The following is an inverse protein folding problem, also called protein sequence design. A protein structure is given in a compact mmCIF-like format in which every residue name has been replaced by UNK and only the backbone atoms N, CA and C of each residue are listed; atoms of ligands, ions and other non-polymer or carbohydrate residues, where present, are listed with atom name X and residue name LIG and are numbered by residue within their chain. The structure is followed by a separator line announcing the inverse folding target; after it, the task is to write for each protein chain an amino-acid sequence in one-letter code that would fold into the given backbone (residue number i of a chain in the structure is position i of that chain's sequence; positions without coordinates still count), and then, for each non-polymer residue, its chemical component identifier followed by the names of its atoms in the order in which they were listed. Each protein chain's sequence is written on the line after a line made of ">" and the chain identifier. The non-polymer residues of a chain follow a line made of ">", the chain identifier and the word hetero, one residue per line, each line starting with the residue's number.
data_IF_527239494179
#
_entry.id   IF_527239494179
#
_cell.length_a   1.000
_cell.length_b   1.000
_cell.length_c   1.000
_cell.angle_alpha   90.00
_cell.angle_beta   90.00
_cell.angle_gamma   90.00
#
_symmetry.space_group_name_H-M   'P 1'
#
loop_
_entity.id
_entity.type
_entity.pdbx_description
1 polymer ?
#
# COMPACT_ATOMS: atom_id res chain seq x y z
N UNK A 1 27.27 -16.61 -37.18
CA UNK A 1 26.51 -15.77 -36.13
C UNK A 1 26.06 -16.11 -35.13
N UNK A 2 26.14 -15.71 -34.18
CA UNK A 2 25.28 -16.29 -32.76
C UNK A 2 24.07 -15.69 -32.93
N UNK A 3 22.86 -16.04 -32.44
CA UNK A 3 21.36 -15.42 -32.07
C UNK A 3 21.03 -14.28 -31.75
N UNK A 4 22.38 -13.53 -31.15
CA UNK A 4 22.78 -12.28 -30.39
C UNK A 4 23.31 -11.02 -31.67
N UNK A 5 23.97 -11.51 -32.09
CA UNK A 5 24.61 -10.77 -33.69
C UNK A 5 23.83 -10.90 -34.42
N UNK A 6 23.19 -12.03 -34.61
CA UNK A 6 22.13 -11.52 -35.66
C UNK A 6 20.79 -10.48 -34.97
N UNK A 7 20.38 -10.51 -34.35
CA UNK A 7 19.29 -9.85 -33.83
C UNK A 7 20.33 -8.66 -33.88
N UNK A 8 21.22 -8.20 -33.16
CA UNK A 8 21.78 -6.56 -33.55
C UNK A 8 22.09 -6.21 -34.49
N UNK A 9 22.63 -7.13 -35.97
CA UNK A 9 22.58 -6.33 -36.82
C UNK A 9 21.23 -6.55 -37.65
N UNK A 10 20.13 -7.19 -37.60
CA UNK A 10 18.73 -7.06 -37.76
C UNK A 10 18.39 -5.43 -37.14
N UNK A 11 18.23 -5.36 -36.23
CA UNK A 11 18.19 -3.59 -35.32
C UNK A 11 19.02 -3.08 -36.09
N UNK A 12 20.04 -2.84 -36.36
CA UNK A 12 21.16 -1.60 -36.76
C UNK A 12 20.70 -1.36 -39.09
N UNK A 13 20.48 -2.90 -39.67
CA UNK A 13 20.00 -2.62 -40.64
C UNK A 13 18.75 -2.08 -41.38
N UNK A 14 17.96 -1.93 -39.82
CA UNK A 14 16.35 -1.84 -40.24
C UNK A 14 15.79 -1.08 -39.50
N UNK A 15 16.20 0.10 -38.71
CA UNK A 15 15.98 0.76 -37.54
C UNK A 15 14.18 1.06 -37.15
N UNK A 16 13.78 1.56 -38.78
CA UNK A 16 12.20 1.76 -38.57
C UNK A 16 11.19 0.51 -38.83
N UNK A 17 11.94 -0.61 -39.17
CA UNK A 17 10.56 -1.79 -38.83
C UNK A 17 9.89 -1.80 -37.09
N UNK A 18 8.70 -1.61 -37.35
CA UNK A 18 8.35 -2.04 -36.37
C UNK A 18 8.64 -3.18 -35.43
N UNK A 19 9.12 -4.45 -36.07
CA UNK A 19 9.66 -5.34 -35.33
C UNK A 19 11.04 -5.18 -34.80
N UNK A 20 11.35 -4.19 -35.31
CA UNK A 20 13.01 -3.87 -34.17
C UNK A 20 12.34 -3.47 -32.71
N UNK A 21 11.23 -2.71 -32.26
CA UNK A 21 10.61 -2.33 -31.11
C UNK A 21 10.65 -3.38 -30.26
N UNK A 22 9.88 -4.43 -30.83
CA UNK A 22 9.99 -5.65 -30.33
C UNK A 22 10.84 -6.63 -29.86
N UNK A 23 12.19 -6.62 -30.97
CA UNK A 23 13.49 -7.56 -30.43
C UNK A 23 14.51 -6.52 -29.54
N UNK A 24 13.98 -5.38 -29.60
CA UNK A 24 14.64 -4.23 -28.09
C UNK A 24 13.94 -4.94 -26.95
N UNK A 25 12.74 -4.98 -26.42
CA UNK A 25 12.03 -5.37 -25.61
C UNK A 25 12.94 -6.77 -25.22
N UNK A 26 12.97 -7.40 -26.17
CA UNK A 26 13.53 -9.32 -25.84
C UNK A 26 14.85 -8.67 -25.46
N UNK A 27 15.42 -8.22 -26.19
CA UNK A 27 16.88 -7.92 -25.76
C UNK A 27 17.46 -7.10 -24.32
N UNK A 28 16.56 -5.97 -23.87
CA UNK A 28 16.37 -5.58 -22.77
C UNK A 28 17.61 -4.49 -22.63
N UNK A 29 17.61 -3.61 -21.65
CA UNK A 29 18.79 -2.53 -21.58
C UNK A 29 20.15 -3.79 -20.72
N UNK A 30 21.47 -3.01 -21.79
CA UNK A 30 22.37 -3.28 -21.44
C UNK A 30 23.29 -2.90 -19.83
N UNK A 31 23.49 -3.51 -18.98
CA UNK A 31 23.72 -2.49 -17.36
C UNK A 31 25.64 -2.48 -17.88
N UNK A 32 25.56 -1.90 -17.71
CA UNK A 32 27.26 -1.49 -17.58
C UNK A 32 28.20 -2.15 -16.55
N UNK A 33 29.09 -2.48 -16.04
CA UNK A 33 29.68 -3.28 -15.19
C UNK A 33 30.05 -2.55 -14.44
N UNK A 34 30.20 -1.53 -13.84
CA UNK A 34 30.87 -0.57 -12.76
C UNK A 34 31.70 -1.30 -12.21
N UNK A 35 32.74 -1.44 -13.24
CA UNK A 35 34.43 -2.27 -12.72
C UNK A 35 35.02 -0.97 -11.56
N UNK A 36 34.45 0.35 -11.57
CA UNK A 36 35.11 1.42 -10.41
C UNK A 36 34.46 1.13 -9.02
N UNK A 37 33.15 1.00 -8.98
CA UNK A 37 32.49 0.30 -7.79
C UNK A 37 33.38 -1.64 -7.33
N UNK A 38 34.26 -1.39 -6.43
CA UNK A 38 35.05 -2.12 -5.91
C UNK A 38 34.21 -3.00 -4.46
N UNK A 39 33.40 -2.62 -3.97
CA UNK A 39 32.40 -3.12 -2.89
C UNK A 39 31.11 -3.54 -4.20
N UNK A 40 30.98 -4.93 -3.76
CA UNK A 40 29.89 -5.92 -4.57
C UNK A 40 28.79 -5.63 -4.16
N UNK A 41 28.14 -5.30 -2.67
CA UNK A 41 27.48 -4.71 -2.00
C UNK A 41 26.80 -3.14 -3.30
N UNK A 42 27.34 -2.65 -3.16
CA UNK A 42 27.36 -0.82 -3.90
C UNK A 42 27.39 -1.32 -5.47
N UNK A 43 28.17 -2.47 -5.87
CA UNK A 43 27.67 -2.66 -7.63
C UNK A 43 26.51 -3.33 -7.72
N UNK A 44 25.89 -4.12 -6.83
CA UNK A 44 24.68 -4.41 -7.47
C UNK A 44 23.54 -3.55 -7.05
N UNK A 45 23.68 -3.02 -6.21
CA UNK A 45 22.71 -1.47 -6.42
C UNK A 45 22.94 -0.30 -7.20
N UNK A 46 24.32 -0.09 -7.88
CA UNK A 46 24.27 0.43 -9.10
C UNK A 46 23.91 -0.14 -9.96
N UNK A 47 24.18 -1.31 -10.59
CA UNK A 47 23.46 -2.50 -11.57
C UNK A 47 21.88 -2.42 -11.61
N UNK A 48 21.48 -2.51 -10.44
CA UNK A 48 19.80 -2.43 -10.28
C UNK A 48 19.22 -1.05 -10.18
N UNK A 49 19.79 0.00 -9.97
CA UNK A 49 19.73 1.14 -9.95
C UNK A 49 19.27 1.84 -12.05
N UNK A 50 20.89 1.28 -12.62
CA UNK A 50 20.43 1.28 -13.96
C UNK A 50 19.56 1.24 -14.48
N UNK A 51 19.43 -0.35 -14.57
CA UNK A 51 18.68 -0.98 -15.37
C UNK A 51 17.13 -0.73 -14.91
N UNK A 52 16.57 -0.32 -13.88
CA UNK A 52 15.40 0.44 -13.62
C UNK A 52 15.34 1.59 -14.05
N UNK A 53 16.14 2.87 -14.38
CA UNK A 53 15.90 4.02 -14.51
C UNK A 53 15.95 3.75 -16.38
N UNK A 54 16.78 3.18 -16.60
CA UNK A 54 16.69 2.82 -18.14
C UNK A 54 15.93 2.03 -18.82
N UNK A 55 14.92 1.24 -17.72
CA UNK A 55 14.35 0.07 -18.48
C UNK A 55 13.19 0.07 -19.53
N UNK A 56 12.36 1.28 -19.58
CA UNK A 56 11.83 2.07 -21.12
C UNK A 56 12.65 2.91 -21.76
N UNK A 57 14.10 2.48 -21.71
CA UNK A 57 14.59 3.55 -22.93
C UNK A 57 14.97 2.91 -24.08
N UNK A 58 14.24 1.37 -24.15
CA UNK A 58 14.16 0.61 -25.62
C UNK A 58 13.00 0.66 -26.03
N UNK A 59 12.16 1.53 -25.59
CA UNK A 59 10.83 2.05 -26.24
C UNK A 59 10.99 2.89 -26.84
N UNK A 60 11.26 3.16 -28.07
CA UNK A 60 10.73 4.24 -28.87
C UNK A 60 9.77 5.03 -28.95
N UNK A 61 8.46 4.24 -29.14
CA UNK A 61 7.07 4.58 -29.20
C UNK A 61 5.87 3.80 -28.89
N UNK A 62 5.88 3.42 -26.86
CA UNK A 62 5.14 3.11 -26.29
C UNK A 62 3.75 3.08 -26.98
N UNK A 63 3.30 4.04 -27.55
CA UNK A 63 2.02 3.79 -27.94
C UNK A 63 1.47 2.55 -29.08
N UNK A 64 2.54 2.74 -29.71
CA UNK A 64 2.57 1.82 -31.22
C UNK A 64 2.77 0.42 -30.70
N UNK A 65 3.49 0.38 -29.37
CA UNK A 65 3.79 -1.28 -29.08
C UNK A 65 2.37 -2.26 -28.25
N UNK A 66 1.05 -1.29 -27.50
CA UNK A 66 0.08 -1.52 -27.29
C UNK A 66 -0.15 -2.57 -27.94
N UNK A 67 -0.31 -2.83 -29.26
CA UNK A 67 -0.54 -4.08 -30.66
C UNK A 67 0.01 -5.09 -30.18
N UNK A 68 1.00 -5.54 -29.27
CA UNK A 68 1.90 -6.69 -29.60
C UNK A 68 1.53 -7.39 -27.89
N UNK A 69 1.49 -8.49 -27.96
CA UNK A 69 0.88 -9.24 -26.63
C UNK A 69 2.33 -9.32 -25.82
N UNK A 70 3.29 -8.89 -26.10
CA UNK A 70 4.22 -8.55 -25.07
C UNK A 70 4.10 -7.31 -23.84
N UNK A 71 3.82 -6.34 -24.06
CA UNK A 71 3.80 -4.89 -24.13
C UNK A 71 3.55 -5.14 -22.95
N UNK A 72 2.07 -5.32 -22.08
CA UNK A 72 1.27 -5.27 -21.06
C UNK A 72 1.95 -6.37 -20.13
N UNK A 73 2.74 -7.19 -20.42
CA UNK A 73 3.72 -8.42 -19.22
C UNK A 73 4.93 -7.03 -18.97
N UNK A 74 5.45 -6.91 -19.83
CA UNK A 74 6.82 -6.01 -19.96
C UNK A 74 6.91 -4.61 -19.03
N UNK A 75 5.66 -4.07 -19.51
CA UNK A 75 4.84 -2.85 -18.44
C UNK A 75 4.97 -3.58 -17.21
N UNK A 76 3.87 -4.38 -16.79
CA UNK A 76 3.59 -4.80 -15.46
C UNK A 76 5.14 -5.39 -15.13
N UNK A 77 5.89 -6.02 -15.07
CA UNK A 77 7.06 -6.32 -14.87
C UNK A 77 8.04 -5.31 -14.20
N UNK A 78 7.61 -3.97 -14.59
CA UNK A 78 8.75 -2.67 -14.23
C UNK A 78 7.70 -2.69 -12.72
N UNK A 79 6.31 -2.28 -13.03
CA UNK A 79 5.87 -1.89 -11.45
C UNK A 79 5.37 -3.19 -10.41
N UNK A 80 5.84 -4.54 -10.97
CA UNK A 80 5.71 -5.37 -10.00
C UNK A 80 7.04 -5.38 -9.40
N UNK A 81 8.18 -5.34 -10.23
CA UNK A 81 9.78 -5.76 -9.63
C UNK A 81 10.87 -4.71 -9.49
N UNK A 82 10.54 -3.11 -10.02
CA UNK A 82 11.75 -2.73 -10.15
C UNK A 82 10.89 -1.38 -9.59
N UNK A 83 9.89 -0.99 -9.52
CA UNK A 83 9.19 0.26 -8.56
C UNK A 83 9.07 -0.16 -7.05
N UNK A 84 9.78 1.01 -5.97
CA UNK A 84 9.99 0.74 -5.12
C UNK A 84 8.19 0.77 -4.31
N UNK A 85 8.16 -0.04 -3.59
CA UNK A 85 6.23 -1.29 -3.00
C UNK A 85 6.09 0.63 -1.80
N UNK A 86 6.14 1.68 -2.34
CA UNK A 86 5.93 3.02 -1.42
C UNK A 86 4.74 3.99 -2.73
N UNK A 87 3.53 4.36 -1.96
CA UNK A 87 2.70 4.88 -2.69
C UNK A 87 3.23 6.03 -3.73
N UNK A 88 4.04 7.08 -2.91
CA UNK A 88 4.73 8.17 -3.55
C UNK A 88 5.48 7.87 -4.71
N UNK A 89 6.48 6.93 -4.53
CA UNK A 89 7.06 6.34 -5.25
C UNK A 89 6.39 5.64 -6.54
N UNK A 90 5.13 4.93 -6.40
CA UNK A 90 4.65 4.40 -7.56
C UNK A 90 3.54 5.91 -8.06
N UNK A 91 3.38 6.76 -7.63
CA UNK A 91 2.68 7.76 -7.88
C UNK A 91 3.10 7.93 -9.06
N UNK A 92 4.60 8.56 -8.65
CA UNK A 92 5.17 9.06 -9.83
C UNK A 92 5.60 8.29 -10.48
N UNK A 93 6.00 7.32 -11.03
CA UNK A 93 6.54 6.47 -11.74
C UNK A 93 5.01 6.35 -12.72
N UNK A 94 3.63 5.99 -12.19
CA UNK A 94 2.34 6.03 -12.84
C UNK A 94 2.47 7.19 -13.70
N UNK A 95 2.81 8.83 -13.15
CA UNK A 95 2.72 9.61 -13.81
C UNK A 95 3.26 9.67 -15.34
N UNK A 96 4.71 8.96 -15.12
CA UNK A 96 5.94 9.45 -16.10
C UNK A 96 5.43 8.22 -16.68
N UNK A 97 4.71 7.12 -16.70
CA UNK A 97 4.45 6.34 -17.72
C UNK A 97 3.05 6.85 -18.55
N UNK A 98 2.20 7.57 -17.56
CA UNK A 98 0.67 7.97 -18.62
C UNK A 98 1.47 8.84 -19.35
N UNK A 99 2.28 9.82 -19.10
CA UNK A 99 2.49 11.09 -19.99
C UNK A 99 3.03 10.60 -21.14
N UNK A 100 3.24 9.02 -21.28
CA UNK A 100 3.90 9.00 -22.61
C UNK A 100 3.13 8.51 -24.23
N UNK A 101 2.10 8.42 -23.33
CA UNK A 101 0.45 8.38 -23.91
C UNK A 101 -0.11 9.61 -24.79
N UNK A 102 0.32 10.76 -24.06
CA UNK A 102 -0.14 12.35 -24.37
C UNK A 102 -0.53 12.17 -25.80
N UNK A 103 -1.77 12.67 -26.34
CA UNK A 103 -2.40 12.41 -27.74
C UNK A 103 -2.45 11.16 -27.96
N UNK A 104 -2.43 10.09 -26.96
CA UNK A 104 -3.01 8.87 -27.74
C UNK A 104 -4.05 8.19 -26.37
N UNK A 105 -5.38 8.67 -26.41
CA UNK A 105 -6.27 8.50 -25.63
C UNK A 105 -6.92 7.10 -25.08
N UNK A 106 -6.83 6.12 -25.93
CA UNK A 106 -7.31 4.86 -25.78
C UNK A 106 -5.62 4.18 -25.24
N UNK A 107 -4.72 4.54 -25.73
CA UNK A 107 -3.35 4.01 -24.73
C UNK A 107 -3.98 4.32 -23.16
N UNK A 108 -3.62 5.87 -23.28
CA UNK A 108 -3.87 6.51 -21.54
C UNK A 108 -5.03 5.76 -20.95
N UNK A 109 -6.31 5.49 -21.42
CA UNK A 109 -7.35 4.80 -20.71
C UNK A 109 -7.18 3.37 -20.44
N UNK A 110 -6.20 2.48 -21.36
CA UNK A 110 -6.17 1.37 -21.10
C UNK A 110 -5.19 1.30 -19.97
N UNK A 111 -3.99 2.00 -19.67
CA UNK A 111 -3.24 1.93 -18.55
C UNK A 111 -3.63 2.34 -17.40
N UNK A 112 -4.37 3.75 -17.32
CA UNK A 112 -5.07 4.11 -16.10
C UNK A 112 -6.02 3.13 -15.90
N UNK A 113 -6.34 1.99 -16.32
CA UNK A 113 -7.99 1.65 -15.71
C UNK A 113 -6.92 0.42 -15.55
N UNK A 114 -5.93 0.20 -16.09
CA UNK A 114 -4.96 -1.39 -15.66
C UNK A 114 -4.53 -0.94 -14.26
N UNK A 115 -3.60 0.31 -14.25
CA UNK A 115 -3.00 0.55 -13.25
C UNK A 115 -3.80 0.79 -11.74
N UNK A 116 -4.92 1.38 -11.69
CA UNK A 116 -5.87 1.68 -11.51
C UNK A 116 -6.45 0.10 -10.65
N UNK A 117 -6.75 -0.45 -11.55
CA UNK A 117 -7.59 -1.48 -11.03
C UNK A 117 -6.28 -2.36 -9.78
N UNK A 118 -5.30 -2.49 -10.87
CA UNK A 118 -3.92 -3.45 -10.13
C UNK A 118 -3.85 -2.89 -8.20
N UNK A 119 -3.63 -1.68 -8.39
CA UNK A 119 -3.69 -0.96 -7.02
C UNK A 119 -4.69 -1.01 -6.07
N UNK A 120 -5.95 -1.27 -6.87
CA UNK A 120 -7.13 -1.07 -6.26
C UNK A 120 -7.72 -2.49 -5.61
N UNK A 121 -6.99 -3.19 -6.08
CA UNK A 121 -7.15 -5.01 -5.70
C UNK A 121 -5.75 -5.64 -4.97
N UNK A 122 -4.95 -4.51 -4.93
CA UNK A 122 -3.20 -4.66 -3.96
C UNK A 122 -3.64 -5.22 -2.51
N UNK A 123 -3.17 -5.94 -2.35
CA UNK A 123 -2.45 -6.98 -0.90
C UNK A 123 -1.74 -6.15 -0.09
N UNK A 124 -0.63 -5.79 -0.61
CA UNK A 124 0.38 -4.51 -0.16
C UNK A 124 -0.06 -3.48 0.75
N UNK A 125 0.09 -3.61 2.21
CA UNK A 125 0.13 -2.49 2.76
C UNK A 125 0.26 -0.92 2.48
N UNK A 126 -0.56 -0.37 2.62
CA UNK A 126 -0.11 1.47 1.67
C UNK A 126 -0.64 1.58 0.19
N UNK A 127 -0.40 0.21 -0.33
CA UNK A 127 -0.73 0.89 -1.99
C UNK A 127 -2.34 0.86 -2.39
N UNK A 128 -3.31 0.85 -1.07
CA UNK A 128 -4.54 2.14 -1.49
C UNK A 128 -4.07 3.64 -2.05
N UNK A 129 -2.97 4.39 -1.11
CA UNK A 129 -2.60 5.36 -1.60
C UNK A 129 -2.47 5.91 -2.66
N UNK A 130 -1.99 4.75 -3.52
CA UNK A 130 -2.31 4.85 -5.12
C UNK A 130 -3.69 4.89 -5.96
N UNK A 131 -4.43 4.28 -5.57
CA UNK A 131 -5.97 4.33 -5.36
C UNK A 131 -6.39 5.88 -5.61
N UNK A 132 -5.97 6.56 -4.15
CA UNK A 132 -6.49 7.64 -3.85
C UNK A 132 -5.88 9.01 -4.84
N UNK A 133 -4.53 8.50 -5.42
CA UNK A 133 -3.93 9.03 -6.31
C UNK A 133 -4.70 9.23 -7.40
N UNK A 134 -4.81 8.20 -8.12
CA UNK A 134 -5.17 7.97 -9.80
C UNK A 134 -6.88 8.24 -9.26
N UNK A 135 -7.53 8.75 -8.18
CA UNK A 135 -8.82 9.18 -8.51
C UNK A 135 -8.87 10.66 -8.42
N UNK A 136 -7.51 10.79 -7.61
CA UNK A 136 -8.03 12.69 -7.29
C UNK A 136 -7.44 13.51 -8.64
N UNK A 137 -6.10 12.75 -9.15
CA UNK A 137 -5.41 13.30 -10.61
C UNK A 137 -6.09 13.11 -11.29
N UNK A 138 -6.95 12.00 -11.53
CA UNK A 138 -7.66 11.70 -13.01
C UNK A 138 -9.15 11.63 -13.04
N UNK A 139 -9.66 10.46 -12.41
CA UNK A 139 -11.09 10.00 -12.91
C UNK A 139 -11.93 11.04 -12.04
N UNK A 140 -11.83 11.94 -11.03
CA UNK A 140 -12.20 12.51 -9.93
C UNK A 140 -12.29 14.34 -10.96
N UNK A 141 -11.78 14.51 -11.85
CA UNK A 141 -11.37 15.66 -12.74
C UNK A 141 -11.74 15.72 -14.15
N UNK A 142 -11.61 16.44 -15.01
CA UNK A 142 -11.72 16.67 -16.10
C UNK A 142 -10.85 15.93 -16.88
N UNK A 143 -9.87 15.54 -16.91
CA UNK A 143 -8.35 14.86 -17.76
C UNK A 143 -8.54 13.77 -18.02
N UNK A 144 -10.04 12.94 -18.06
CA UNK A 144 -10.76 11.82 -18.07
C UNK A 144 -12.30 11.94 -18.78
N UNK A 145 -12.53 12.06 -20.10
CA UNK A 145 -14.00 12.11 -20.56
C UNK A 145 -14.79 10.42 -21.06
N UNK A 146 -14.05 9.50 -20.38
CA UNK A 146 -15.49 8.36 -19.96
C UNK A 146 -15.76 7.77 -18.79
N UNK A 147 -15.57 8.85 -17.77
CA UNK A 147 -16.20 8.58 -16.63
C UNK A 147 -17.17 9.43 -16.88
N UNK A 148 -18.85 8.81 -16.58
CA UNK A 148 -19.88 9.62 -15.64
C UNK A 148 -19.98 9.82 -14.70
N UNK A 149 -20.78 10.82 -14.07
CA UNK A 149 -21.45 11.17 -12.93
C UNK A 149 -21.25 10.28 -11.88
N UNK A 150 -22.00 9.05 -11.97
CA UNK A 150 -22.60 7.85 -11.05
C UNK A 150 -21.28 7.24 -11.18
N UNK A 151 -20.66 6.86 -12.18
CA UNK A 151 -19.27 6.06 -11.65
C UNK A 151 -18.38 7.05 -11.06
N UNK A 152 -17.97 8.47 -11.01
CA UNK A 152 -17.42 9.66 -10.34
C UNK A 152 -17.90 9.48 -8.60
N UNK A 153 -19.29 9.50 -8.72
CA UNK A 153 -19.77 9.29 -7.67
C UNK A 153 -19.25 7.92 -6.65
N UNK A 154 -19.67 6.86 -7.09
CA UNK A 154 -19.21 5.59 -6.83
C UNK A 154 -17.68 5.76 -6.06
N UNK A 155 -16.57 6.41 -6.93
CA UNK A 155 -15.24 6.44 -6.44
C UNK A 155 -15.29 7.25 -5.49
N UNK A 156 -15.65 8.54 -5.07
CA UNK A 156 -15.88 9.10 -4.03
C UNK A 156 -16.14 8.70 -2.98
N UNK A 157 -17.74 7.80 -2.90
CA UNK A 157 -18.15 7.23 -2.10
C UNK A 157 -16.89 5.93 -1.31
N UNK A 158 -16.71 5.30 -2.28
CA UNK A 158 -15.24 4.62 -1.75
C UNK A 158 -14.04 5.13 -1.00
N UNK A 159 -13.86 6.12 -1.70
CA UNK A 159 -12.34 6.72 -1.01
C UNK A 159 -13.02 7.29 0.37
N UNK A 160 -13.82 7.78 0.32
CA UNK A 160 -14.22 8.48 2.40
C UNK A 160 -14.02 6.91 2.43
N UNK A 161 -13.83 5.81 2.73
CA UNK A 161 -13.25 4.86 3.65
C UNK A 161 -11.98 4.48 3.41
N UNK A 162 -11.20 5.67 2.33
CA UNK A 162 -9.70 4.90 2.26
C UNK A 162 -9.01 6.76 2.52
N UNK A 163 -9.19 7.34 2.28
CA UNK A 163 -8.66 8.73 2.56
C UNK A 163 -8.28 9.02 4.19
N UNK A 164 -8.96 8.91 4.93
CA UNK A 164 -8.89 9.19 6.54
C UNK A 164 -7.58 7.81 6.93
N UNK A 165 -7.42 7.25 6.30
CA UNK A 165 -6.62 6.43 7.22
C UNK A 165 -5.19 5.64 6.34
N UNK A 166 -4.70 6.85 5.23
CA UNK A 166 -3.84 6.11 4.76
C UNK A 166 -2.49 6.36 5.51
N UNK A 167 -1.64 5.63 4.94
CA UNK A 167 -0.23 5.44 5.82
C UNK A 167 0.51 6.98 5.94
N UNK A 168 0.74 7.14 7.22
CA UNK A 168 1.48 8.70 6.97
C UNK A 168 0.60 10.01 7.54
N UNK A 169 -0.58 9.55 7.29
CA UNK A 169 -1.78 10.16 7.84
C UNK A 169 -1.71 10.21 9.52
N UNK A 170 -2.51 11.54 9.96
CA UNK A 170 -2.80 11.31 11.42
C UNK A 170 -4.17 10.26 11.29
N UNK A 171 -4.07 9.79 12.60
CA UNK A 171 -5.38 8.55 12.89
C UNK A 171 -6.44 9.53 13.08
N UNK A 172 -8.04 8.91 12.41
CA UNK A 172 -9.08 9.78 13.17
C UNK A 172 -9.24 9.50 14.65
N UNK A 173 -9.64 10.56 14.93
CA UNK A 173 -9.91 10.96 16.32
C UNK A 173 -11.54 9.70 16.92
N UNK A 174 -11.47 9.38 17.80
CA UNK A 174 -12.61 8.66 18.30
C UNK A 174 -12.94 8.65 19.72
N UNK A 175 -14.46 9.35 20.33
CA UNK A 175 -14.65 9.25 21.34
C UNK A 175 -15.89 7.73 21.93
N UNK A 176 -14.49 7.11 22.38
CA UNK A 176 -15.08 5.79 23.04
C UNK A 176 -15.21 5.93 24.24
N UNK A 177 -15.73 4.65 24.86
CA UNK A 177 -16.42 4.34 25.90
C UNK A 177 -15.46 3.17 26.57
N UNK A 178 -15.08 3.83 27.82
CA UNK A 178 -14.45 2.40 28.89
C UNK A 178 -16.05 1.20 28.65
N UNK A 179 -15.45 0.08 29.98
CA UNK A 179 -16.43 -0.98 30.17
C UNK A 179 -17.20 -0.37 31.36
N UNK A 180 -17.06 0.50 32.19
CA UNK A 180 -18.13 1.54 33.05
C UNK A 180 -18.81 2.24 32.32
N UNK A 181 -19.24 2.55 30.59
CA UNK A 181 -19.55 3.87 30.18
C UNK A 181 -19.09 4.63 30.41
N UNK A 182 -17.86 5.23 30.71
CA UNK A 182 -16.86 6.27 31.29
C UNK A 182 -15.98 6.47 29.98
N UNK A 183 -15.94 7.94 29.71
CA UNK A 183 -15.45 8.99 27.84
C UNK A 183 -14.23 7.86 28.37
N UNK A 184 -13.46 7.73 27.32
CA UNK A 184 -11.93 7.22 27.50
C UNK A 184 -10.98 8.62 26.84
N UNK A 185 -10.08 9.42 26.75
CA UNK A 185 -9.26 10.29 25.70
C UNK A 185 -8.15 9.48 25.79
N UNK A 186 -7.90 8.87 24.29
CA UNK A 186 -6.87 8.40 24.01
C UNK A 186 -5.95 9.23 23.70
N UNK A 187 -6.08 10.56 23.78
CA UNK A 187 -4.76 11.99 24.03
C UNK A 187 -4.00 11.61 25.63
N UNK A 188 -4.64 11.31 26.45
CA UNK A 188 -3.79 10.76 28.09
C UNK A 188 -2.97 9.32 27.74
N UNK A 189 -2.79 8.73 26.67
CA UNK A 189 -1.74 7.72 26.48
C UNK A 189 -0.14 8.32 25.85
N UNK A 190 0.30 7.82 26.26
CA UNK A 190 1.89 8.97 25.85
C UNK A 190 2.81 7.55 25.12
N UNK A 191 2.53 6.52 25.28
CA UNK A 191 3.28 5.01 24.65
C UNK A 191 3.41 5.53 23.11
N UNK A 192 5.04 4.59 23.14
CA UNK A 192 5.39 5.64 21.70
C UNK A 192 5.17 4.57 20.16
N UNK A 193 4.05 3.40 20.62
CA UNK A 193 3.34 3.02 19.69
C UNK A 193 2.04 2.49 19.97
N UNK A 194 0.97 2.65 19.92
CA UNK A 194 -0.41 2.44 19.89
C UNK A 194 -1.13 1.42 18.94
N UNK A 195 -1.46 0.31 19.41
CA UNK A 195 -2.51 -0.90 18.45
C UNK A 195 -3.54 -0.47 18.61
N UNK A 196 -4.14 -0.21 17.45
CA UNK A 196 -5.81 -0.02 17.76
C UNK A 196 -6.01 -1.15 17.33
N UNK A 197 -7.27 -2.23 18.10
CA UNK A 197 -7.35 -4.05 17.43
C UNK A 197 -9.19 -3.52 17.62
N UNK A 198 -9.26 -3.35 16.09
CA UNK A 198 -10.45 -3.46 16.00
C UNK A 198 -11.49 -5.15 16.05
N UNK A 199 -12.50 -5.38 17.00
CA UNK A 199 -12.79 -6.75 17.00
C UNK A 199 -14.51 -6.80 17.47
N UNK A 200 -15.14 -7.88 17.00
CA UNK A 200 -16.12 -8.36 17.04
C UNK A 200 -16.26 -9.99 18.11
N UNK A 201 -16.96 -9.26 19.52
CA UNK A 201 -17.02 -10.90 20.09
C UNK A 201 -17.56 -11.93 19.69
N UNK A 202 -18.48 -11.96 18.78
CA UNK A 202 -19.38 -13.05 17.96
C UNK A 202 -18.32 -13.83 16.65
N UNK A 203 -17.22 -12.37 16.19
CA UNK A 203 -16.22 -13.08 14.95
C UNK A 203 -15.10 -13.71 15.44
N UNK A 204 -15.89 -15.16 14.68
CA UNK A 204 -14.62 -16.68 14.53
C UNK A 204 -12.90 -16.53 14.61
N UNK A 205 -12.71 -15.67 13.63
CA UNK A 205 -11.56 -14.52 13.42
C UNK A 205 -11.05 -14.35 14.89
N UNK A 206 -11.70 -12.98 15.35
CA UNK A 206 -11.23 -12.71 16.69
C UNK A 206 -10.78 -13.43 17.49
N UNK A 207 -12.08 -14.07 17.57
CA UNK A 207 -11.39 -15.11 18.90
C UNK A 207 -10.16 -16.28 18.57
N UNK A 208 -10.12 -16.48 17.59
CA UNK A 208 -8.65 -16.85 17.28
C UNK A 208 -7.68 -16.09 17.40
N UNK A 209 -7.85 -14.80 16.78
CA UNK A 209 -6.49 -13.69 16.90
C UNK A 209 -6.09 -13.15 18.07
N UNK A 210 -7.28 -12.59 19.05
CA UNK A 210 -7.53 -12.55 20.34
C UNK A 210 -6.40 -13.01 21.20
N UNK A 211 -6.15 -14.51 21.31
CA UNK A 211 -5.43 -15.42 22.00
C UNK A 211 -3.40 -14.73 21.83
N UNK A 212 -3.49 -14.91 20.37
CA UNK A 212 -2.44 -14.42 19.62
C UNK A 212 -1.46 -13.36 19.90
N UNK A 213 -2.46 -11.99 19.68
CA UNK A 213 -2.17 -10.93 20.51
C UNK A 213 -1.60 -10.67 21.59
N UNK A 214 -2.37 -11.50 22.85
CA UNK A 214 -2.46 -11.53 24.12
C UNK A 214 -0.78 -12.20 24.03
N UNK A 215 -0.71 -13.23 23.42
CA UNK A 215 0.67 -14.32 24.17
C UNK A 215 1.64 -12.74 23.22
N UNK A 216 1.59 -12.07 22.31
CA UNK A 216 2.47 -10.83 21.87
C UNK A 216 2.38 -9.78 22.98
N UNK A 217 1.41 -9.30 23.89
CA UNK A 217 1.48 -8.47 24.54
C UNK A 217 2.53 -7.71 25.21
N UNK A 218 3.31 -9.07 25.86
CA UNK A 218 4.22 -8.38 27.31
C UNK A 218 5.05 -8.07 26.27
N UNK A 219 6.01 -8.67 25.05
CA UNK A 219 6.80 -8.09 23.96
C UNK A 219 6.36 -6.58 23.56
N UNK A 220 5.54 -6.60 23.12
CA UNK A 220 4.42 -5.08 22.51
C UNK A 220 5.21 -4.11 23.93
N UNK A 221 4.25 -4.52 24.99
CA UNK A 221 4.63 -3.90 26.12
C UNK A 221 6.01 -2.81 26.21
N UNK A 222 7.56 -4.30 26.23
CA UNK A 222 8.74 -3.88 26.61
C UNK A 222 9.21 -2.99 25.46
N UNK A 223 8.40 -3.06 23.93
CA UNK A 223 8.58 -2.50 22.37
C UNK A 223 8.08 -0.95 22.87
N UNK A 224 7.38 -0.45 23.55
CA UNK A 224 6.97 0.60 24.18
C UNK A 224 5.37 1.05 23.67
N UNK A 225 4.95 -0.13 23.00
CA UNK A 225 3.57 -0.58 22.71
C UNK A 225 2.45 -0.23 23.12
N UNK A 226 1.27 -0.01 23.05
CA UNK A 226 0.09 -0.44 24.19
C UNK A 226 -0.93 -0.54 23.08
N UNK A 227 -1.55 -1.80 23.30
CA UNK A 227 -2.78 -2.38 22.45
C UNK A 227 -4.40 -1.77 23.17
N UNK A 228 -4.85 -0.81 22.49
CA UNK A 228 -6.12 -0.41 22.64
C UNK A 228 -6.91 -1.15 21.97
N UNK A 229 -7.55 -2.32 23.13
CA UNK A 229 -9.47 -3.01 21.85
C UNK A 229 -10.29 -2.34 21.49
N UNK A 230 -10.85 -2.37 20.53
CA UNK A 230 -11.69 -1.51 20.03
C UNK A 230 -13.25 -2.14 19.87
N UNK A 231 -13.80 -2.48 20.49
CA UNK A 231 -15.25 -2.79 20.41
C UNK A 231 -16.30 -2.87 19.60
N UNK A 232 -16.30 -3.48 18.25
CA UNK A 232 -17.68 -2.99 17.27
C UNK A 232 -19.09 -3.06 17.67
N UNK A 233 -19.14 -3.90 18.46
CA UNK A 233 -20.78 -4.23 18.82
C UNK A 233 -21.27 -3.38 19.78
N UNK A 234 -22.67 -3.14 19.41
CA UNK A 234 -23.70 -2.29 20.81
C UNK A 234 -23.75 -3.23 21.82
N UNK A 235 -23.89 -4.15 21.81
CA UNK A 235 -24.43 -5.32 22.75
C UNK A 235 -23.19 -5.40 24.29
N UNK A 236 -23.26 -4.62 24.81
CA UNK A 236 -22.21 -4.51 26.03
C UNK A 236 -22.32 -5.87 26.90
N UNK A 237 -22.93 -6.51 27.21
CA UNK A 237 -23.07 -7.61 27.96
C UNK A 237 -22.35 -8.76 27.20
N UNK A 238 -22.29 -9.13 25.71
CA UNK A 238 -21.51 -9.61 25.22
C UNK A 238 -19.87 -9.05 25.27
N UNK A 239 -19.50 -8.19 24.93
CA UNK A 239 -18.81 -7.46 25.34
C UNK A 239 -17.65 -7.68 26.50
N UNK A 240 -18.69 -7.10 27.59
CA UNK A 240 -17.86 -7.57 28.91
C UNK A 240 -17.67 -9.15 29.25
N UNK A 241 -18.65 -9.88 28.49
CA UNK A 241 -18.45 -11.42 28.29
C UNK A 241 -17.16 -12.00 27.82
N UNK A 242 -16.73 -11.24 26.61
CA UNK A 242 -15.65 -11.88 25.90
C UNK A 242 -14.47 -11.14 26.12
N UNK A 243 -14.44 -10.08 26.96
CA UNK A 243 -13.40 -9.71 27.88
C UNK A 243 -12.93 -10.27 29.15
N UNK A 244 -13.72 -10.77 29.84
CA UNK A 244 -13.70 -11.84 31.06
C UNK A 244 -13.09 -13.28 30.24
N UNK A 245 -13.94 -13.84 29.25
CA UNK A 245 -13.16 -15.05 28.61
C UNK A 245 -12.14 -14.86 28.30
N UNK A 246 -11.82 -14.58 27.22
CA UNK A 246 -10.26 -14.13 26.95
C UNK A 246 -9.51 -13.45 27.74
N UNK A 247 -9.85 -12.75 29.33
CA UNK A 247 -8.94 -12.35 30.31
C UNK A 247 -7.97 -11.28 29.68
N UNK A 248 -8.62 -10.30 29.07
CA UNK A 248 -7.82 -9.21 28.41
C UNK A 248 -7.72 -8.15 29.75
N UNK A 249 -6.22 -8.17 29.54
CA UNK A 249 -5.87 -7.08 30.41
C UNK A 249 -5.05 -5.66 30.12
N UNK A 250 -5.25 -5.65 29.09
CA UNK A 250 -5.32 -4.13 27.94
C UNK A 250 -6.30 -3.30 28.23
N UNK A 251 -6.11 -2.37 27.06
CA UNK A 251 -7.16 -1.26 27.55
C UNK A 251 -8.21 -1.55 26.43
N UNK A 252 -9.76 -2.20 26.40
CA UNK A 252 -10.74 -2.18 26.30
C UNK A 252 -11.66 -1.17 26.07
N UNK A 253 -12.01 -0.56 24.95
CA UNK A 253 -12.69 0.59 24.63
C UNK A 253 -13.60 0.03 23.31
N UNK A 254 -15.22 0.56 23.07
CA UNK A 254 -15.69 0.54 22.31
C UNK A 254 -17.04 1.92 22.29
N UNK A 255 -17.97 1.68 21.38
CA UNK A 255 -18.94 2.79 20.98
C UNK A 255 -20.19 1.85 20.57
N UNK A 256 -20.97 1.93 21.84
CA UNK A 256 -22.18 0.89 22.10
C UNK A 256 -23.59 2.06 21.75
N UNK A 257 -23.21 3.10 21.59
CA UNK A 257 -24.19 4.48 21.82
C UNK A 257 -24.06 4.88 20.05
N UNK A 258 -23.22 4.50 18.98
CA UNK A 258 -22.67 4.43 17.90
C UNK A 258 -22.65 6.34 17.98
N UNK A 259 -21.51 6.78 18.18
CA UNK A 259 -21.43 7.83 18.64
C UNK A 259 -20.16 8.76 17.57
N UNK A 260 -19.68 7.27 16.60
CA UNK A 260 -18.57 7.53 16.19
C UNK A 260 -18.44 7.14 14.50
N UNK A 261 -17.84 7.85 13.82
CA UNK A 261 -17.65 6.73 12.33
C UNK A 261 -16.61 5.97 11.77
N UNK A 262 -16.13 5.82 13.23
CA UNK A 262 -14.65 5.28 12.87
C UNK A 262 -14.90 3.78 12.24
N UNK A 263 -15.94 2.49 12.20
CA UNK A 263 -16.26 2.13 10.74
C UNK A 263 -16.00 2.83 9.26
N UNK A 264 -15.79 4.00 9.09
CA UNK A 264 -15.80 4.86 7.73
C UNK A 264 -14.14 4.74 7.75
N UNK A 265 -13.99 5.78 8.79
CA UNK A 265 -12.93 6.55 9.10
C UNK A 265 -11.28 5.50 8.84
N UNK A 266 -11.36 4.33 9.79
CA UNK A 266 -10.70 3.17 9.83
C UNK A 266 -10.90 1.85 8.60
N UNK A 267 -12.05 2.30 7.73
CA UNK A 267 -12.23 1.20 6.93
C UNK A 267 -12.28 -0.04 7.16
N UNK A 268 -13.19 -0.16 8.55
CA UNK A 268 -13.77 -1.16 9.48
C UNK A 268 -14.68 -1.89 8.91
N UNK A 269 -14.75 -2.62 7.59
CA UNK A 269 -15.98 -3.44 7.17
C UNK A 269 -15.72 -5.15 7.25
N UNK A 270 -14.35 -5.33 8.08
CA UNK A 270 -14.69 -6.44 8.21
C UNK A 270 -13.54 -6.96 9.58
N UNK A 271 -13.56 -7.85 10.42
CA UNK A 271 -13.13 -7.97 12.01
C UNK A 271 -12.20 -8.83 12.16
N UNK A 272 -11.11 -9.65 12.37
CA UNK A 272 -10.38 -8.35 13.21
C UNK A 272 -9.66 -7.73 12.40
N UNK A 273 -9.48 -6.28 12.93
CA UNK A 273 -8.47 -5.19 12.08
C UNK A 273 -7.64 -4.48 12.57
N UNK A 274 -6.39 -4.17 12.65
CA UNK A 274 -5.61 -3.93 13.35
C UNK A 274 -4.58 -2.77 12.64
N UNK A 275 -4.42 -1.56 13.53
CA UNK A 275 -3.55 -0.06 12.82
C UNK A 275 -2.57 -0.23 13.79
N UNK A 276 -1.62 0.53 13.56
CA UNK A 276 -0.32 0.97 14.48
C UNK A 276 -0.59 2.15 14.03
N UNK A 277 0.45 2.85 14.98
CA UNK A 277 0.21 4.29 15.24
C UNK A 277 1.39 4.67 16.01
N UNK A 278 2.37 5.50 15.42
CA UNK A 278 3.80 5.98 16.02
C UNK A 278 3.54 7.72 17.17
N UNK A 279 4.44 7.58 18.19
CA UNK A 279 4.03 8.62 18.82
C UNK A 279 3.34 9.64 18.44
N UNK A 280 3.65 10.34 17.17
CA UNK A 280 2.72 11.37 16.58
C UNK A 280 1.14 11.26 15.86
N UNK A 281 1.06 9.75 16.68
CA UNK A 281 -0.33 9.58 16.20
C UNK A 281 -0.40 9.21 14.73
N UNK A 282 0.21 9.32 13.83
CA UNK A 282 0.48 8.87 12.29
C UNK A 282 0.43 7.25 12.17
N UNK A 283 -0.95 6.78 11.22
CA UNK A 283 -0.40 5.65 10.73
C UNK A 283 0.53 4.86 10.28
N UNK A 284 0.93 4.31 11.17
CA UNK A 284 2.70 3.60 10.36
C UNK A 284 2.01 2.33 9.70
N UNK A 285 1.11 1.40 10.65
CA UNK A 285 0.54 0.42 9.34
C UNK A 285 -0.58 -0.23 9.70
N UNK A 286 -1.23 -0.57 8.49
CA UNK A 286 -3.00 -1.01 9.22
C UNK A 286 -3.27 -2.18 8.01
N UNK A 287 -4.25 -3.27 8.57
CA UNK A 287 -4.50 -4.11 7.56
C UNK A 287 -3.44 -5.36 8.07
N UNK A 288 -2.81 -4.65 9.51
CA UNK A 288 -1.25 -6.27 9.52
C UNK A 288 -2.01 -7.15 10.31
N UNK A 289 -1.63 -8.33 10.08
CA UNK A 289 -1.91 -9.39 10.85
C UNK A 289 -1.25 -9.29 12.77
N UNK A 290 -1.94 -10.09 13.47
CA UNK A 290 -1.61 -9.74 14.61
C UNK A 290 -0.09 -10.64 15.14
N UNK A 291 0.00 -11.82 14.57
CA UNK A 291 1.32 -12.51 14.30
C UNK A 291 2.68 -11.52 13.53
N UNK A 292 2.35 -10.39 13.05
CA UNK A 292 3.01 -9.75 12.26
C UNK A 292 3.62 -8.72 12.77
N UNK A 293 2.79 -7.80 14.09
CA UNK A 293 2.60 -6.83 14.53
C UNK A 293 4.15 -6.46 15.36
N UNK A 294 4.97 -7.63 15.89
CA UNK A 294 5.23 -7.53 17.07
C UNK A 294 7.05 -7.18 15.72
N UNK A 295 7.03 -8.27 15.44
CA UNK A 295 8.09 -7.97 14.17
C UNK A 295 8.25 -6.30 13.06
N UNK A 296 6.91 -5.92 13.04
CA UNK A 296 6.83 -4.52 12.21
C UNK A 296 7.23 -3.54 13.02
N UNK A 297 6.71 -3.59 14.34
CA UNK A 297 7.46 -2.78 15.24
C UNK A 297 9.24 -2.80 15.36
N UNK A 298 9.31 -3.71 15.93
CA UNK A 298 11.04 -4.04 15.91
C UNK A 298 11.52 -3.45 14.79
N UNK A 299 11.25 -3.79 13.53
CA UNK A 299 11.61 -3.09 12.34
C UNK A 299 11.70 -1.86 11.93
N UNK A 300 10.46 -1.55 12.26
CA UNK A 300 10.31 -0.12 12.27
C UNK A 300 10.95 0.52 13.17
N UNK A 301 11.44 0.36 14.40
CA UNK A 301 12.46 1.27 14.88
C UNK A 301 13.99 0.98 14.46
N UNK A 302 14.35 -0.36 13.69
CA UNK A 302 15.63 -0.31 13.05
C UNK A 302 16.19 0.85 12.15
N UNK A 303 14.55 0.89 11.34
CA UNK A 303 14.42 1.79 10.42
C UNK A 303 14.10 3.40 10.10
N UNK A 304 13.86 3.78 11.53
CA UNK A 304 13.90 4.97 12.25
C UNK A 304 15.09 5.35 12.82
N UNK A 305 15.99 4.40 13.49
CA UNK A 305 17.18 4.66 13.77
C UNK A 305 18.22 5.38 13.20
N UNK A 306 18.05 4.07 11.77
CA UNK A 306 19.00 4.37 10.69
C UNK A 306 18.95 6.04 10.02
N UNK A 307 17.59 6.24 9.82
CA UNK A 307 17.59 7.57 9.56
C UNK A 307 17.74 8.49 9.77
N UNK A 308 18.00 8.65 11.25
CA UNK A 308 18.21 9.75 12.49
C UNK A 308 20.02 9.71 12.67
N UNK A 309 20.33 9.26 12.21
CA UNK A 309 21.84 9.11 11.65
C UNK A 309 22.31 9.24 10.66
#
# INVERSE_FOLDING_TARGET
>A
LSAKEFRESLISDNPDLFFISFLKIVEGVTIPEFEEIEDLQARKIASFKYYRDHYFDVLDDAPSMMRTPVFHGYVMKYFDDLVIRQADSVNIQIKDWLDKFEGHPQGFRYWLMTLYTKYQESKIMGMDGVTVFLSDEYFLTDKVDFMDEDQKLEIEEELKFIRPNLIGKMAPRMNLLDTAMQPFSLNQLNEKYLIYFFYDPDCGHCKKKTPILKEAYPDLKKAGAEVIAICTITDTDKWKNFIKEQKLDWLNLGDPLYQNNFRMEYNVRTTPQLYVLNQERKIIAKKIDVEQVLDFIQNYELLDQNLAQ
#
